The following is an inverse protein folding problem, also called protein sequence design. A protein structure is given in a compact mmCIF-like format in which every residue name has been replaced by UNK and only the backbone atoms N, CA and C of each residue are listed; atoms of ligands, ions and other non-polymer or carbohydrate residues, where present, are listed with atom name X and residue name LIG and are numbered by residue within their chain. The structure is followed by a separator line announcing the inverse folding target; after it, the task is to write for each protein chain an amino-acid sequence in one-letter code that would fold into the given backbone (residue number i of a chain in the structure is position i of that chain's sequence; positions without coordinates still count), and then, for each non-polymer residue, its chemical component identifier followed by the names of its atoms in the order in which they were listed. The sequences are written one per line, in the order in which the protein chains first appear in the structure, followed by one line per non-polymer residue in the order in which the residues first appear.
data_IF_747800596225
#
_entry.id   IF_747800596225
#
_cell.length_a   1.000
_cell.length_b   1.000
_cell.length_c   1.000
_cell.angle_alpha   90.00
_cell.angle_beta   90.00
_cell.angle_gamma   90.00
#
_symmetry.space_group_name_H-M   'P 1'
#
loop_
_entity.id
_entity.type
_entity.pdbx_description
1 polymer ?
#
# COMPACT_ATOMS: atom_id res chain seq x y z
N UNK A 1 -5.04 -1.97 -9.43
CA UNK A 1 -4.61 -2.15 -8.55
C UNK A 1 -3.20 -2.97 -8.41
N UNK A 2 -2.15 -3.10 -8.18
CA UNK A 2 -0.64 -3.49 -7.68
C UNK A 2 -0.12 -4.43 -6.23
N UNK A 3 0.52 -5.01 -6.51
CA UNK A 3 0.66 -5.66 -4.89
C UNK A 3 2.36 -5.31 -5.38
N UNK A 4 2.88 -4.67 -4.23
CA UNK A 4 4.19 -3.95 -4.45
C UNK A 4 5.20 -5.07 -3.71
N UNK A 5 4.98 -6.33 -3.22
CA UNK A 5 5.59 -7.35 -3.16
C UNK A 5 5.97 -8.15 -4.39
N UNK A 6 5.61 -7.78 -5.28
CA UNK A 6 6.10 -8.51 -6.75
C UNK A 6 5.87 -7.60 -7.93
N UNK A 7 5.53 -6.43 -7.59
CA UNK A 7 5.57 -5.74 -8.73
C UNK A 7 6.99 -5.34 -9.47
N UNK A 8 7.13 -5.89 -11.06
CA UNK A 8 7.97 -5.61 -11.04
C UNK A 8 8.36 -4.23 -11.49
N UNK A 9 9.92 -3.80 -11.21
CA UNK A 9 10.96 -2.80 -11.59
C UNK A 9 10.70 -2.17 -12.58
N UNK A 10 10.28 -2.85 -13.96
CA UNK A 10 9.66 -2.23 -15.03
C UNK A 10 8.45 -1.19 -15.23
N UNK A 11 7.67 -1.57 -14.26
CA UNK A 11 6.10 -0.92 -13.69
C UNK A 11 5.99 0.08 -13.24
N UNK A 12 7.39 0.53 -12.28
CA UNK A 12 7.54 1.26 -11.53
C UNK A 12 7.01 3.03 -12.45
N UNK A 13 7.43 3.68 -13.33
CA UNK A 13 7.11 4.46 -14.32
C UNK A 13 5.61 4.62 -14.41
N UNK A 14 5.21 3.61 -14.81
CA UNK A 14 3.68 3.41 -15.40
C UNK A 14 3.25 3.34 -14.32
N UNK A 15 3.54 3.27 -12.81
CA UNK A 15 2.77 3.66 -11.69
C UNK A 15 3.06 4.76 -11.50
N UNK A 16 4.25 6.01 -11.75
CA UNK A 16 4.57 7.25 -11.25
C UNK A 16 3.56 8.15 -11.83
N UNK A 17 3.65 7.56 -13.24
CA UNK A 17 3.24 8.76 -14.83
C UNK A 17 1.23 8.05 -14.04
N UNK A 18 1.03 7.17 -13.54
CA UNK A 18 -0.45 7.01 -13.39
C UNK A 18 -0.76 8.37 -12.21
N UNK A 19 0.04 8.33 -11.01
CA UNK A 19 0.15 9.19 -9.80
C UNK A 19 -0.30 10.47 -10.69
N UNK A 20 0.84 11.30 -11.34
CA UNK A 20 1.30 12.26 -12.05
C UNK A 20 0.01 12.61 -12.51
N UNK A 21 -0.81 12.32 -13.20
CA UNK A 21 -1.77 12.53 -14.24
C UNK A 21 -3.21 12.12 -13.10
N UNK A 22 -2.77 12.27 -11.55
CA UNK A 22 -3.67 12.09 -10.72
C UNK A 22 -4.60 10.61 -11.12
N UNK A 23 -4.53 10.12 -11.72
CA UNK A 23 -5.47 8.45 -11.66
C UNK A 23 -4.91 7.90 -10.59
N UNK A 24 -5.96 7.12 -9.93
CA UNK A 24 -6.29 6.54 -8.44
C UNK A 24 -5.36 4.90 -8.67
N UNK A 25 -4.32 4.82 -8.25
CA UNK A 25 -3.90 3.70 -8.00
C UNK A 25 -3.91 2.43 -6.48
N UNK A 26 -4.38 1.64 -6.22
CA UNK A 26 -4.44 1.23 -5.56
C UNK A 26 -3.18 0.23 -5.62
N UNK A 27 -2.72 0.66 -4.19
CA UNK A 27 -1.13 0.00 -4.10
C UNK A 27 -1.32 -1.16 -2.13
N UNK A 28 -1.15 -1.81 -3.53
CA UNK A 28 -1.30 -3.46 -1.75
C UNK A 28 -0.08 -3.55 -1.14
N UNK A 29 -0.36 -3.21 -0.14
CA UNK A 29 1.02 -3.27 0.94
C UNK A 29 0.79 -3.81 2.30
N UNK A 30 -0.13 -4.18 2.57
CA UNK A 30 -1.11 -4.65 4.08
C UNK A 30 -0.84 -6.46 3.20
N UNK A 31 -0.24 -7.30 4.32
CA UNK A 31 -0.63 -9.19 4.20
C UNK A 31 -2.01 -9.07 3.66
N UNK A 32 -2.15 -9.59 2.74
CA UNK A 32 -3.32 -10.18 3.16
C UNK A 32 -3.88 -11.75 3.39
N UNK A 33 -2.32 -12.07 3.78
CA UNK A 33 -2.42 -13.60 4.18
C UNK A 33 -1.87 -13.56 5.95
N UNK A 34 -1.82 -14.50 6.80
CA UNK A 34 -1.45 -14.53 7.85
C UNK A 34 0.30 -14.79 7.97
N UNK A 35 1.01 -13.50 8.13
CA UNK A 35 2.61 -14.01 7.95
C UNK A 35 2.88 -15.10 9.56
N UNK A 36 4.10 -16.03 9.35
CA UNK A 36 4.96 -16.44 10.33
C UNK A 36 5.41 -15.58 11.03
N UNK A 37 4.37 -14.80 12.08
CA UNK A 37 5.20 -13.78 13.21
C UNK A 37 4.05 -12.87 13.21
N UNK A 38 3.91 -11.53 13.21
CA UNK A 38 3.50 -10.20 13.90
C UNK A 38 2.50 -9.56 12.59
N UNK A 39 1.89 -8.67 12.35
CA UNK A 39 1.46 -8.23 11.46
C UNK A 39 2.53 -7.20 11.55
N UNK A 40 2.97 -6.64 10.38
CA UNK A 40 3.78 -5.43 10.58
C UNK A 40 3.66 -4.16 11.34
N UNK A 41 3.81 -2.67 12.08
CA UNK A 41 3.48 -1.61 12.25
C UNK A 41 2.92 -1.24 10.83
N UNK A 42 2.05 0.15 11.77
CA UNK A 42 1.19 0.79 10.48
C UNK A 42 2.81 2.05 10.05
N UNK A 43 3.50 2.02 11.15
CA UNK A 43 4.89 3.03 10.80
C UNK A 43 5.70 2.16 9.43
N UNK A 44 6.02 0.80 9.89
CA UNK A 44 6.73 0.25 9.33
C UNK A 44 6.51 -0.04 7.80
N UNK A 45 4.85 0.54 7.52
CA UNK A 45 4.51 -0.25 6.26
C UNK A 45 4.27 1.42 5.96
N UNK A 46 3.62 2.60 6.28
CA UNK A 46 3.86 4.04 5.82
C UNK A 46 5.26 4.23 5.40
N UNK A 47 6.24 3.96 5.96
CA UNK A 47 7.34 4.33 6.00
C UNK A 47 8.42 3.44 4.40
N UNK A 48 6.98 2.38 4.23
CA UNK A 48 7.61 1.49 3.12
C UNK A 48 7.32 2.38 1.65
N UNK A 49 5.80 2.69 1.96
CA UNK A 49 4.95 3.86 1.18
C UNK A 49 6.03 4.93 0.74
N UNK A 50 6.22 5.98 1.74
CA UNK A 50 7.08 6.99 2.04
C UNK A 50 8.25 6.73 0.71
N UNK A 51 9.33 5.42 1.00
CA UNK A 51 10.48 4.82 0.52
C UNK A 51 10.46 4.92 -1.04
N UNK A 52 9.01 4.31 -1.26
CA UNK A 52 8.73 4.06 -3.18
C UNK A 52 8.21 5.72 -3.45
N UNK A 53 7.79 6.23 -3.37
CA UNK A 53 7.52 7.69 -3.58
C UNK A 53 8.02 8.37 -3.64
N UNK A 54 9.19 8.30 -2.76
CA UNK A 54 10.36 9.03 -2.94
C UNK A 54 11.46 8.52 -3.88
N UNK A 55 11.76 7.28 -4.02
CA UNK A 55 12.29 6.62 -5.16
C UNK A 55 11.42 6.78 -6.68
N UNK A 56 10.23 7.12 -6.80
CA UNK A 56 9.39 7.58 -7.99
C UNK A 56 9.91 8.87 -8.02
N UNK A 57 9.68 10.22 -7.18
CA UNK A 57 10.66 11.10 -7.29
C UNK A 57 8.99 12.37 -7.11
N UNK A 58 8.21 11.55 -6.61
CA UNK A 58 6.61 11.82 -5.98
C UNK A 58 6.44 12.17 -4.50
N UNK A 59 6.21 13.47 -4.66
CA UNK A 59 5.73 13.85 -3.46
C UNK A 59 4.52 13.39 -2.57
N UNK A 60 4.23 13.06 -1.73
CA UNK A 60 3.18 12.51 -0.78
C UNK A 60 2.31 13.55 -0.80
N UNK A 61 2.27 14.61 -0.58
CA UNK A 61 1.08 15.79 -0.31
C UNK A 61 0.72 15.88 -1.69
N UNK A 62 0.91 15.92 -3.11
CA UNK A 62 0.94 15.84 -4.19
C UNK A 62 0.03 14.66 -4.85
N UNK A 63 0.46 13.64 -4.86
CA UNK A 63 -0.40 12.09 -5.30
C UNK A 63 -1.27 11.59 -3.97
N UNK A 64 -1.28 11.85 -2.84
CA UNK A 64 -1.89 11.59 -2.05
C UNK A 64 -3.41 11.29 -2.12
N UNK A 65 -4.04 12.22 -2.75
CA UNK A 65 -5.38 11.97 -3.10
C UNK A 65 -6.21 10.88 -3.98
N UNK A 66 -4.47 10.35 -4.45
CA UNK A 66 -4.94 9.61 -6.15
C UNK A 66 -4.08 7.96 -5.62
N UNK A 67 -3.45 8.27 -4.44
CA UNK A 67 -2.84 6.42 -3.31
C UNK A 67 -3.94 6.04 -2.81
N UNK A 68 -4.48 4.77 -3.24
CA UNK A 68 -5.25 3.73 -2.18
C UNK A 68 -4.96 2.98 -1.73
N UNK A 69 -4.28 2.88 -0.32
CA UNK A 69 -3.75 1.68 0.44
C UNK A 69 -4.94 0.87 0.41
N UNK A 70 -4.15 -0.63 0.22
CA UNK A 70 -5.13 -1.92 0.05
C UNK A 70 -4.30 -2.77 0.65
N UNK A 71 -4.94 -4.26 1.03
CA UNK A 71 -4.14 -5.34 0.89
C UNK A 71 -3.54 -5.41 -0.12
N UNK A 72 -2.32 -6.94 -0.11
CA UNK A 72 -2.12 -7.20 -1.11
C UNK A 72 -2.64 -8.31 -2.28
N UNK A 73 -3.62 -8.44 -1.48
CA UNK A 73 -4.65 -8.93 -2.16
C UNK A 73 -6.01 -9.72 -1.42
N UNK A 74 -7.08 -10.08 -2.00
CA UNK A 74 -8.03 -10.17 -1.04
C UNK A 74 -7.96 -11.22 -0.17
N UNK A 75 -9.19 -10.94 1.50
CA UNK A 75 -8.96 -11.60 2.35
C UNK A 75 -9.55 -12.50 2.66
N UNK A 76 -10.13 -13.34 1.18
CA UNK A 76 -11.00 -14.56 1.61
C UNK A 76 -10.18 -15.84 1.88
N UNK A 77 -10.73 -16.46 2.82
CA UNK A 77 -10.09 -17.52 3.85
C UNK A 77 -9.31 -17.28 4.93
N UNK A 78 -9.26 -16.13 5.11
CA UNK A 78 -8.75 -15.92 6.03
C UNK A 78 -9.46 -16.00 7.61
N UNK A 79 -8.85 -16.00 8.98
CA UNK A 79 -9.87 -16.00 10.18
C UNK A 79 -10.42 -14.83 10.23
N UNK A 80 -11.66 -14.40 10.12
CA UNK A 80 -12.49 -12.84 11.09
C UNK A 80 -11.34 -11.93 11.47
N UNK A 81 -11.00 -12.40 12.53
CA UNK A 81 -10.09 -11.21 13.28
C UNK A 81 -9.03 -10.87 12.90
N UNK A 82 -8.10 -12.13 11.60
CA UNK A 82 -7.21 -11.63 11.26
C UNK A 82 -7.50 -10.83 10.12
N UNK A 83 -8.55 -10.57 9.24
CA UNK A 83 -9.31 -9.81 8.14
C UNK A 83 -9.02 -8.13 9.06
N UNK A 84 -10.08 -7.97 9.97
CA UNK A 84 -10.25 -6.83 10.74
C UNK A 84 -9.23 -6.13 11.18
N UNK A 85 -7.97 -6.51 12.05
CA UNK A 85 -6.46 -6.03 12.07
C UNK A 85 -5.76 -5.70 10.70
N UNK A 86 -6.12 -6.66 9.59
CA UNK A 86 -5.48 -6.11 8.49
C UNK A 86 -6.71 -4.65 7.70
N UNK A 87 -7.53 -4.82 7.93
CA UNK A 87 -8.48 -3.77 8.10
C UNK A 87 -8.08 -2.09 8.58
N UNK A 88 -7.84 -2.97 9.84
CA UNK A 88 -7.56 -1.80 11.14
C UNK A 88 -6.18 -0.79 10.47
N UNK A 89 -5.19 -1.99 10.35
CA UNK A 89 -3.83 -1.40 9.73
C UNK A 89 -3.67 -0.81 8.48
N UNK A 90 -4.84 -1.06 7.65
CA UNK A 90 -4.93 -0.35 5.97
C UNK A 90 -5.11 0.85 6.32
N UNK A 91 -6.09 1.12 7.15
CA UNK A 91 -6.99 2.46 6.94
C UNK A 91 -5.50 3.47 8.30
N UNK A 92 -4.62 3.02 9.19
CA UNK A 92 -3.90 3.44 9.98
C UNK A 92 -2.81 4.12 9.02
N UNK A 93 -2.09 3.15 8.21
CA UNK A 93 -1.66 3.57 7.18
C UNK A 93 -1.95 4.48 6.08
N UNK A 94 -3.00 4.49 5.63
CA UNK A 94 -3.91 5.70 5.08
C UNK A 94 -3.81 6.70 5.62
N UNK A 95 -4.27 7.03 6.56
CA UNK A 95 -4.11 8.21 7.39
C UNK A 95 -2.96 8.37 7.63
N UNK A 96 -1.64 7.74 7.81
CA UNK A 96 -0.51 8.41 7.75
C UNK A 96 0.31 8.91 6.71
N UNK A 97 -0.40 8.52 5.41
CA UNK A 97 0.31 9.16 4.29
C UNK A 97 -0.83 11.19 3.98
N UNK A 98 -1.47 11.21 4.33
CA UNK A 98 -2.15 12.05 4.41
C UNK A 98 -1.82 13.40 5.95
#
# INVERSE_FOLDING_TARGET
SVDLDVLAPSAFDSVAALLDIGAPVHLGVVPSTEPVGRLPSDRDVTERVLRLLDRLGLDPATVGSSLVVTPTCGLAGTRLAYARSVLELTRAVAAGLT
#
